data_IF_687422912874
#
_entry.id   IF_687422912874
#
_cell.length_a   1.000
_cell.length_b   1.000
_cell.length_c   1.000
_cell.angle_alpha   90.00
_cell.angle_beta   90.00
_cell.angle_gamma   90.00
#
_symmetry.space_group_name_H-M   'P 1'
#
loop_
_entity.id
_entity.type
_entity.pdbx_description
1 polymer ?
#
# COMPACT_ATOMS: atom_id res chain seq x y z
N UNK A 1 -33.53 6.91 13.08
CA UNK A 1 -32.86 6.08 12.31
C UNK A 1 -32.39 5.31 12.98
N UNK A 2 -31.83 3.91 12.58
CA UNK A 2 -31.34 2.93 13.30
C UNK A 2 -29.92 3.09 14.11
N UNK A 3 -30.01 2.65 15.43
CA UNK A 3 -29.10 3.07 16.46
C UNK A 3 -27.97 1.95 16.26
N UNK A 4 -26.61 1.73 17.03
CA UNK A 4 -25.75 0.91 16.83
C UNK A 4 -26.44 0.38 18.10
N UNK A 5 -25.77 -1.08 18.22
CA UNK A 5 -26.53 -1.79 19.55
C UNK A 5 -25.47 -1.74 20.84
N UNK A 6 -24.52 -0.90 20.78
CA UNK A 6 -23.07 -0.88 21.76
C UNK A 6 -23.29 0.16 22.08
N UNK A 7 -22.87 1.21 21.43
CA UNK A 7 -22.99 2.16 22.18
C UNK A 7 -24.29 3.41 22.08
N UNK A 8 -25.44 2.78 21.45
CA UNK A 8 -26.71 3.67 20.98
C UNK A 8 -26.64 4.92 20.27
N UNK A 9 -25.66 5.17 19.40
CA UNK A 9 -25.28 6.18 18.94
C UNK A 9 -25.81 5.82 17.76
N UNK A 10 -26.69 7.15 16.95
CA UNK A 10 -27.61 7.09 15.61
C UNK A 10 -26.13 7.10 14.69
N UNK A 11 -26.76 5.67 14.06
CA UNK A 11 -26.15 5.24 12.40
C UNK A 11 -26.11 6.35 11.24
N UNK A 12 -25.16 6.93 10.61
CA UNK A 12 -25.18 7.66 9.91
C UNK A 12 -24.65 7.05 8.50
N UNK A 13 -23.93 6.18 8.55
CA UNK A 13 -23.75 5.45 7.77
C UNK A 13 -23.77 4.20 7.65
N UNK A 14 -24.04 2.75 6.80
CA UNK A 14 -23.61 1.79 6.85
C UNK A 14 -23.39 0.95 5.43
N UNK A 15 -22.18 0.23 5.54
CA UNK A 15 -21.79 -0.77 4.05
C UNK A 15 -20.84 -1.80 4.31
N UNK A 16 -20.99 -2.17 2.87
CA UNK A 16 -19.84 -3.82 2.90
C UNK A 16 -18.82 -3.63 2.24
N UNK A 17 -17.90 -4.51 2.21
CA UNK A 17 -16.95 -4.74 1.01
C UNK A 17 -17.63 -4.65 -0.38
N UNK A 18 -17.88 -4.10 -1.55
CA UNK A 18 -18.09 -4.14 -2.96
C UNK A 18 -17.71 -5.10 -3.74
N UNK A 19 -16.16 -5.04 -3.46
CA UNK A 19 -14.95 -5.41 -3.90
C UNK A 19 -14.02 -6.37 -3.12
N UNK A 20 -14.27 -7.46 -3.46
CA UNK A 20 -13.42 -8.43 -2.29
C UNK A 20 -11.60 -8.85 -3.33
N UNK A 21 -10.86 -8.04 -3.33
CA UNK A 21 -9.64 -7.89 -3.60
C UNK A 21 -8.66 -8.72 -3.33
N UNK A 22 -7.99 -9.41 -3.11
CA UNK A 22 -7.35 -10.08 -2.65
C UNK A 22 -5.74 -8.94 -2.84
N UNK A 23 -4.84 -8.63 -1.67
CA UNK A 23 -3.65 -7.36 -2.24
C UNK A 23 -2.69 -7.96 -2.84
N UNK A 24 -2.27 -7.13 -3.98
CA UNK A 24 -1.48 -7.74 -5.16
C UNK A 24 -0.08 -8.23 -4.58
N UNK A 25 0.65 -7.78 -3.30
CA UNK A 25 1.64 -8.60 -2.84
C UNK A 25 1.13 -10.35 -2.43
N UNK A 26 0.18 -10.42 -1.73
CA UNK A 26 -0.34 -11.88 -1.55
C UNK A 26 -0.55 -12.38 -2.88
N UNK A 27 -1.06 -11.86 -3.62
CA UNK A 27 -1.38 -12.24 -5.37
C UNK A 27 0.28 -13.01 -5.87
N UNK A 28 1.23 -12.15 -5.82
CA UNK A 28 2.61 -12.33 -6.13
C UNK A 28 3.21 -13.47 -5.60
N UNK A 29 2.67 -13.64 -3.67
CA UNK A 29 3.10 -14.37 -2.78
C UNK A 29 2.66 -16.32 -3.38
N UNK A 30 1.44 -15.75 -3.56
CA UNK A 30 0.66 -17.02 -3.95
C UNK A 30 1.08 -17.77 -5.53
N UNK A 31 1.78 -16.65 -6.66
CA UNK A 31 1.94 -16.98 -7.81
C UNK A 31 3.92 -17.58 -7.76
N UNK A 32 4.33 -17.31 -6.70
CA UNK A 32 5.69 -17.98 -6.26
C UNK A 32 5.33 -19.23 -5.68
N UNK A 33 4.44 -19.05 -4.83
CA UNK A 33 4.19 -20.58 -4.44
C UNK A 33 3.73 -21.43 -5.05
N UNK A 34 2.66 -21.13 -6.16
CA UNK A 34 2.14 -22.24 -7.08
C UNK A 34 3.81 -22.48 -8.65
N UNK A 35 4.50 -21.68 -8.73
CA UNK A 35 5.95 -21.90 -9.08
C UNK A 35 6.96 -23.12 -8.77
N UNK A 36 6.80 -22.55 -7.12
CA UNK A 36 7.40 -23.37 -6.68
C UNK A 36 7.02 -24.88 -6.62
N UNK A 37 5.73 -24.91 -6.41
CA UNK A 37 5.22 -26.05 -6.38
C UNK A 37 5.27 -27.29 -7.34
N UNK A 38 5.39 -26.28 -8.72
CA UNK A 38 5.46 -26.77 -10.06
C UNK A 38 6.71 -27.42 -10.51
N UNK A 39 7.83 -26.68 -9.85
CA UNK A 39 9.30 -26.66 -9.88
C UNK A 39 9.43 -27.88 -8.96
N UNK A 40 8.67 -28.31 -7.98
CA UNK A 40 9.00 -29.40 -6.89
C UNK A 40 8.27 -30.50 -7.64
N UNK A 41 7.22 -30.80 -8.38
CA UNK A 41 6.34 -31.97 -9.14
C UNK A 41 7.59 -32.14 -9.76
N UNK A 42 8.38 -31.26 -10.96
CA UNK A 42 9.11 -31.50 -11.98
C UNK A 42 10.23 -32.57 -11.29
N UNK A 43 10.80 -32.16 -10.34
CA UNK A 43 11.74 -32.91 -9.42
C UNK A 43 11.30 -34.21 -9.27
N UNK A 44 10.22 -33.88 -8.63
CA UNK A 44 9.91 -35.34 -8.16
C UNK A 44 9.64 -36.23 -9.23
N UNK A 45 9.29 -36.24 -10.05
CA UNK A 45 9.17 -36.95 -11.47
C UNK A 45 10.88 -37.28 -11.94
N UNK A 46 11.83 -36.57 -12.03
CA UNK A 46 12.80 -36.52 -12.09
C UNK A 46 13.12 -37.42 -11.36
N UNK A 47 13.55 -37.36 -9.70
CA UNK A 47 14.02 -37.88 -8.85
C UNK A 47 13.27 -39.27 -8.86
N UNK A 48 11.79 -39.83 -9.24
CA UNK A 48 11.09 -40.87 -9.16
C UNK A 48 11.45 -41.69 -10.16
N UNK A 49 11.99 -41.40 -11.07
CA UNK A 49 12.13 -42.34 -12.97
C UNK A 49 13.93 -42.28 -12.98
N UNK A 50 14.54 -41.03 -12.80
CA UNK A 50 16.30 -41.39 -13.07
C UNK A 50 16.99 -41.85 -11.59
N UNK A 51 16.40 -41.55 -10.28
CA UNK A 51 16.91 -41.63 -9.29
C UNK A 51 16.79 -42.81 -8.62
N UNK A 52 15.41 -43.67 -9.16
CA UNK A 52 14.59 -44.62 -8.40
C UNK A 52 14.43 -44.23 -7.31
N UNK A 53 14.70 -42.97 -6.58
CA UNK A 53 14.06 -43.00 -5.37
C UNK A 53 12.60 -42.58 -4.69
N UNK A 54 12.30 -42.15 -3.65
CA UNK A 54 11.08 -42.00 -3.01
C UNK A 54 10.95 -40.22 -3.41
N UNK A 55 10.21 -39.85 -4.03
CA UNK A 55 9.70 -38.48 -4.36
C UNK A 55 8.96 -37.68 -3.25
N UNK A 56 8.59 -38.64 -2.65
CA UNK A 56 7.49 -38.28 -0.75
C UNK A 56 8.06 -36.71 -0.43
N UNK A 57 9.00 -37.02 -0.15
CA UNK A 57 9.14 -35.22 0.17
C UNK A 57 9.28 -33.89 -0.70
N UNK A 58 9.53 -34.12 -2.01
CA UNK A 58 9.04 -33.39 -3.20
C UNK A 58 7.74 -32.98 -3.53
N UNK A 59 6.93 -33.99 -3.47
CA UNK A 59 5.84 -33.88 -3.59
C UNK A 59 5.03 -33.30 -2.20
N UNK A 60 4.93 -33.68 -0.98
CA UNK A 60 4.71 -33.03 -0.12
C UNK A 60 4.86 -31.46 0.04
N UNK A 61 6.22 -31.07 0.05
CA UNK A 61 6.65 -29.70 -0.28
C UNK A 61 5.49 -28.93 -1.25
N UNK A 62 5.45 -29.90 -2.59
CA UNK A 62 5.06 -28.79 -3.94
C UNK A 62 3.35 -29.07 -3.36
N UNK A 63 2.84 -30.24 -2.61
CA UNK A 63 1.22 -30.09 -2.30
C UNK A 63 1.09 -28.69 -1.03
N UNK A 64 2.58 -28.67 -0.01
CA UNK A 64 1.84 -27.82 0.91
C UNK A 64 2.10 -26.25 0.16
N UNK A 65 3.00 -25.92 -0.66
CA UNK A 65 3.26 -24.90 -1.24
C UNK A 65 2.07 -24.30 -2.12
N UNK A 66 1.35 -25.29 -2.75
CA UNK A 66 -0.26 -24.88 -3.62
C UNK A 66 -0.72 -24.83 -2.89
N UNK A 67 -1.48 -25.77 -1.32
CA UNK A 67 -2.22 -25.14 -0.45
C UNK A 67 -2.13 -23.81 0.28
N UNK A 68 -0.54 -23.27 0.57
CA UNK A 68 -0.29 -21.61 0.78
C UNK A 68 -0.66 -20.89 -0.32
N UNK A 69 -0.51 -21.18 -1.39
CA UNK A 69 -0.82 -20.37 -2.48
C UNK A 69 -2.12 -20.03 -2.51
N UNK A 70 -3.45 -21.32 -2.39
CA UNK A 70 -4.42 -21.70 -2.47
C UNK A 70 -4.86 -20.03 -1.13
N UNK A 71 -4.05 -20.40 0.00
CA UNK A 71 -4.88 -19.66 1.36
C UNK A 71 -4.63 -18.22 1.03
N UNK A 72 -3.75 -17.72 0.64
CA UNK A 72 -2.68 -16.52 0.20
C UNK A 72 -3.89 -15.93 -0.58
N UNK A 73 -4.21 -16.54 -1.95
CA UNK A 73 -5.25 -15.98 -2.67
C UNK A 73 -6.82 -15.96 -2.56
N UNK A 74 -7.04 -17.07 -1.75
CA UNK A 74 -8.85 -16.84 -1.35
C UNK A 74 -9.04 -16.68 0.02
N UNK A 75 -8.02 -17.20 1.02
CA UNK A 75 -7.85 -16.80 2.38
C UNK A 75 -8.60 -14.99 2.71
N UNK A 76 -8.13 -13.99 2.13
CA UNK A 76 -8.57 -12.72 2.40
C UNK A 76 -9.68 -12.41 1.87
N UNK A 77 -10.08 -12.94 0.68
CA UNK A 77 -11.79 -13.10 0.33
C UNK A 77 -12.38 -13.23 0.76
N UNK A 78 -12.57 -14.71 1.57
CA UNK A 78 -13.34 -15.49 2.44
C UNK A 78 -13.34 -14.67 3.60
N UNK A 79 -12.25 -13.92 4.07
CA UNK A 79 -12.07 -12.86 5.54
C UNK A 79 -13.16 -12.25 5.25
N UNK A 80 -12.68 -11.34 4.09
CA UNK A 80 -13.65 -10.19 4.15
C UNK A 80 -14.73 -10.29 3.55
N UNK A 81 -15.12 -11.24 3.20
CA UNK A 81 -16.94 -11.74 2.38
C UNK A 81 -17.92 -11.22 3.67
N UNK A 82 -17.38 -11.71 5.09
CA UNK A 82 -18.34 -11.60 6.50
C UNK A 82 -17.77 -9.86 7.06
N UNK A 83 -17.83 -9.03 6.86
CA UNK A 83 -17.09 -7.83 6.93
C UNK A 83 -18.12 -7.01 6.75
N UNK A 84 -18.47 -6.02 7.46
CA UNK A 84 -19.51 -4.83 7.27
C UNK A 84 -19.06 -3.62 8.07
N UNK A 85 -19.13 -2.54 7.97
CA UNK A 85 -19.21 -1.26 8.33
C UNK A 85 -20.21 -0.57 8.83
N UNK A 86 -19.89 0.69 9.43
CA UNK A 86 -21.09 1.12 10.21
C UNK A 86 -20.16 2.44 10.41
N UNK A 87 -20.91 3.69 10.27
CA UNK A 87 -20.27 5.19 10.73
C UNK A 87 -21.51 5.72 11.87
N UNK A 88 -21.03 5.84 12.91
CA UNK A 88 -22.14 6.64 13.75
C UNK A 88 -21.48 7.70 14.09
N UNK A 89 -22.47 8.96 14.97
CA UNK A 89 -22.49 10.12 15.29
C UNK A 89 -21.02 10.19 16.00
N UNK A 90 -20.26 9.20 16.75
CA UNK A 90 -18.84 9.31 17.38
C UNK A 90 -18.17 8.77 17.51
N UNK A 91 -18.17 7.42 16.41
CA UNK A 91 -17.52 5.94 16.09
C UNK A 91 -17.48 5.78 14.47
N UNK A 92 -16.32 5.31 14.03
CA UNK A 92 -16.06 4.34 12.85
C UNK A 92 -16.17 2.66 13.47
N UNK A 93 -16.92 2.02 12.45
CA UNK A 93 -17.29 0.66 13.29
C UNK A 93 -16.91 -0.25 11.96
N UNK A 94 -15.59 -1.13 12.32
CA UNK A 94 -15.49 -2.74 11.43
C UNK A 94 -16.31 -3.56 12.33
N UNK A 95 -16.92 -4.60 11.87
CA UNK A 95 -17.60 -5.54 12.20
C UNK A 95 -17.42 -6.92 11.22
N UNK A 96 -17.13 -8.15 11.88
CA UNK A 96 -17.00 -9.46 11.62
C UNK A 96 -17.45 -10.62 12.34
N UNK A 97 -18.76 -11.03 11.91
CA UNK A 97 -19.55 -11.58 13.29
C UNK A 97 -18.71 -11.22 14.68
N UNK A 98 -18.49 -11.97 15.74
CA UNK A 98 -18.10 -11.43 17.24
C UNK A 98 -17.05 -10.45 17.26
N UNK A 99 -16.18 -10.25 16.20
CA UNK A 99 -15.12 -9.17 16.31
C UNK A 99 -15.85 -7.89 16.18
N UNK A 100 -15.47 -7.47 16.74
CA UNK A 100 -15.55 -5.74 16.66
C UNK A 100 -14.45 -4.83 17.31
N UNK A 101 -13.85 -3.98 16.24
CA UNK A 101 -13.37 -2.56 15.82
C UNK A 101 -13.58 -1.28 15.67
N UNK A 102 -13.50 -0.47 16.89
CA UNK A 102 -13.91 0.87 16.20
C UNK A 102 -12.70 2.15 17.00
N UNK A 103 -13.07 3.07 16.17
CA UNK A 103 -11.91 4.26 16.11
C UNK A 103 -13.22 5.49 16.39
N UNK A 104 -12.82 6.60 17.21
CA UNK A 104 -13.65 7.61 17.86
C UNK A 104 -13.63 8.70 16.70
N UNK A 105 -14.33 9.20 15.91
CA UNK A 105 -14.28 10.23 14.70
C UNK A 105 -13.09 11.27 14.98
N UNK A 106 -13.45 11.92 16.02
CA UNK A 106 -12.76 13.14 16.79
C UNK A 106 -11.43 13.08 16.72
N UNK A 107 -11.02 11.98 17.18
CA UNK A 107 -9.65 11.39 17.28
C UNK A 107 -9.17 10.91 15.76
N UNK A 108 -9.52 10.42 14.91
CA UNK A 108 -8.80 10.03 13.97
C UNK A 108 -8.24 11.65 13.07
N UNK A 109 -6.47 11.35 13.05
CA UNK A 109 -5.63 12.07 12.96
C UNK A 109 -5.77 12.73 10.95
N UNK A 110 -6.14 11.21 10.35
CA UNK A 110 -5.59 11.93 9.19
C UNK A 110 -6.78 10.07 8.62
N UNK A 111 -7.17 10.51 7.17
CA UNK A 111 -7.80 9.32 6.55
C UNK A 111 -6.46 9.00 5.27
N UNK A 112 -6.20 8.04 5.12
CA UNK A 112 -5.71 7.37 3.63
C UNK A 112 -6.67 6.37 3.27
N UNK A 113 -6.92 7.11 1.67
CA UNK A 113 -7.38 6.09 0.84
C UNK A 113 -6.55 5.34 -0.49
N UNK A 114 -6.70 4.21 -0.24
CA UNK A 114 -5.96 3.22 -1.54
C UNK A 114 -7.15 2.98 -2.65
N UNK A 115 -6.73 3.38 -3.92
CA UNK A 115 -7.59 3.00 -4.82
C UNK A 115 -7.15 1.74 -5.35
N UNK A 116 -8.35 0.83 -6.13
CA UNK A 116 -8.00 -0.37 -6.40
C UNK A 116 -8.03 -0.29 -7.82
N UNK A 117 -9.63 0.58 -8.35
CA UNK A 117 -10.29 0.94 -9.33
C UNK A 117 -10.53 2.16 -9.69
N UNK A 118 -11.84 2.32 -10.51
CA UNK A 118 -12.64 3.36 -10.59
C UNK A 118 -13.56 3.52 -9.56
N UNK A 119 -14.01 4.43 -8.77
CA UNK A 119 -14.56 4.46 -7.41
C UNK A 119 -14.83 3.88 -5.72
N UNK A 120 -13.86 2.51 -6.17
CA UNK A 120 -13.47 1.07 -5.74
C UNK A 120 -11.52 1.34 -4.90
N UNK A 121 -12.48 1.51 -3.65
CA UNK A 121 -10.25 1.96 -2.90
C UNK A 121 -10.45 1.29 -0.86
N UNK A 122 -9.40 1.50 -0.58
CA UNK A 122 -9.91 1.06 0.51
C UNK A 122 -9.75 2.27 1.59
N UNK A 123 -10.22 2.43 2.74
CA UNK A 123 -10.29 3.57 3.41
C UNK A 123 -9.59 2.92 5.11
N UNK A 124 -8.08 3.65 5.22
CA UNK A 124 -7.48 3.93 5.84
C UNK A 124 -7.64 4.85 7.34
N UNK A 125 -8.27 4.81 8.47
CA UNK A 125 -8.40 5.70 9.83
C UNK A 125 -7.00 5.68 10.61
N UNK A 126 -6.56 6.85 10.23
CA UNK A 126 -5.17 6.57 11.44
C UNK A 126 -5.25 7.44 12.80
N UNK A 127 -5.05 6.92 13.80
CA UNK A 127 -5.14 7.75 15.06
C UNK A 127 -3.61 7.68 15.62
N UNK A 128 -3.29 9.20 15.82
CA UNK A 128 -1.82 8.75 16.36
C UNK A 128 -1.86 9.02 17.70
N UNK A 129 -1.47 7.87 18.15
CA UNK A 129 -1.14 7.75 19.75
C UNK A 129 0.00 8.18 20.53
N UNK A 130 0.04 9.46 21.46
CA UNK A 130 1.16 9.77 22.04
C UNK A 130 1.92 8.54 23.58
N UNK A 131 1.65 7.81 23.73
CA UNK A 131 2.23 6.83 24.77
C UNK A 131 1.91 5.59 25.07
N UNK A 132 3.22 5.08 25.59
CA UNK A 132 3.40 3.54 25.68
C UNK A 132 4.77 2.88 24.90
N UNK A 133 5.26 2.14 25.87
CA UNK A 133 6.50 1.34 25.54
C UNK A 133 7.13 0.89 23.91
N UNK A 134 6.17 1.22 23.13
CA UNK A 134 5.91 0.86 21.78
C UNK A 134 5.78 1.18 20.46
N UNK A 135 5.54 3.13 20.61
CA UNK A 135 4.91 3.57 19.78
C UNK A 135 3.77 3.71 18.60
N UNK A 136 2.88 2.82 19.25
CA UNK A 136 1.78 2.38 18.47
C UNK A 136 0.68 2.93 17.82
N UNK A 137 0.78 2.78 16.42
CA UNK A 137 -0.79 3.61 15.94
C UNK A 137 -1.64 2.85 15.90
N UNK A 138 -2.77 3.45 16.48
CA UNK A 138 -4.04 2.68 15.77
C UNK A 138 -4.48 2.79 14.12
N UNK A 139 -4.84 1.79 13.91
CA UNK A 139 -5.39 2.20 12.59
C UNK A 139 -6.42 0.97 12.37
N UNK A 140 -7.87 1.46 11.96
CA UNK A 140 -8.96 0.92 11.30
C UNK A 140 -8.90 0.97 9.90
N UNK A 141 -8.74 -0.24 8.97
CA UNK A 141 -9.26 -0.16 7.56
C UNK A 141 -9.96 -0.67 7.29
N UNK A 142 -10.70 -0.22 6.56
CA UNK A 142 -12.35 -0.55 5.90
C UNK A 142 -12.03 -0.56 3.97
N UNK A 143 -12.01 -2.14 3.99
CA UNK A 143 -11.39 -2.66 2.65
C UNK A 143 -12.50 -2.45 1.50
N UNK A 144 -12.53 -2.10 0.50
CA UNK A 144 -13.25 -2.21 -1.03
C UNK A 144 -13.82 -1.82 -0.98
N UNK A 145 -14.71 -0.56 -0.55
CA UNK A 145 -15.82 0.57 -0.02
C UNK A 145 -15.73 1.16 -1.40
N UNK A 146 -16.82 1.44 -2.19
CA UNK A 146 -17.47 2.18 -3.14
C UNK A 146 -17.27 3.22 -2.52
N UNK A 147 -16.63 4.35 -3.16
CA UNK A 147 -16.95 5.64 -3.14
C UNK A 147 -16.10 6.21 -1.77
N UNK A 148 -14.69 5.58 -1.76
CA UNK A 148 -14.11 5.95 -0.47
C UNK A 148 -13.83 7.70 0.17
N UNK A 149 -13.55 8.30 -1.16
CA UNK A 149 -13.90 9.43 -1.03
C UNK A 149 -15.07 10.22 0.05
N UNK A 150 -15.95 9.97 -0.55
CA UNK A 150 -17.54 9.73 -0.19
C UNK A 150 -17.21 9.36 1.46
N UNK A 151 -17.24 8.24 1.84
CA UNK A 151 -17.03 7.88 3.44
C UNK A 151 -15.96 8.40 3.86
N UNK A 152 -14.89 8.82 3.47
CA UNK A 152 -13.84 9.55 4.22
C UNK A 152 -14.63 11.13 4.86
N UNK A 153 -15.42 11.63 3.73
CA UNK A 153 -16.05 13.17 4.30
C UNK A 153 -17.20 12.55 4.93
N UNK A 154 -17.65 11.66 4.85
CA UNK A 154 -18.54 11.18 5.79
C UNK A 154 -18.21 10.88 7.48
N UNK A 155 -16.84 10.72 7.32
CA UNK A 155 -16.10 10.03 8.62
C UNK A 155 -15.69 11.27 9.43
N UNK A 156 -15.08 12.43 8.44
CA UNK A 156 -14.87 13.64 8.79
C UNK A 156 -15.98 14.32 9.39
N UNK A 157 -17.37 14.07 8.96
CA UNK A 157 -18.46 15.15 9.68
C UNK A 157 -19.16 15.53 8.57
N UNK A 158 -18.69 15.54 7.25
CA UNK A 158 -18.95 16.92 5.77
C UNK A 158 -20.38 15.78 5.21
N UNK A 159 -21.46 15.42 6.02
CA UNK A 159 -22.23 14.61 5.37
C UNK A 159 -23.55 15.33 4.42
N UNK A 160 -23.65 16.28 4.50
CA UNK A 160 -24.47 17.77 3.40
C UNK A 160 -23.68 17.77 1.75
N UNK A 161 -22.43 17.74 2.07
CA UNK A 161 -21.62 17.98 1.19
C UNK A 161 -21.41 17.26 0.18
N UNK A 162 -21.57 15.68 -0.40
CA UNK A 162 -21.34 15.09 -1.21
C UNK A 162 -22.25 14.96 -2.22
N UNK A 163 -21.69 15.01 -3.71
CA UNK A 163 -22.60 14.68 -4.67
C UNK A 163 -22.25 13.53 -5.07
N UNK A 164 -24.03 13.36 -5.40
CA UNK A 164 -23.71 11.65 -6.04
C UNK A 164 -23.07 11.69 -7.55
N UNK A 165 -22.13 10.88 -7.19
CA UNK A 165 -21.45 10.07 -9.10
C UNK A 165 -20.69 10.77 -9.43
N UNK A 166 -19.46 10.89 -9.58
CA UNK A 166 -18.82 9.79 -10.38
C UNK A 166 -17.09 9.41 -10.60
N UNK A 167 -16.75 7.87 -10.58
CA UNK A 167 -15.98 7.43 -9.82
C UNK A 167 -14.43 7.48 -10.53
N UNK A 168 -14.51 8.06 -11.80
CA UNK A 168 -12.70 8.58 -12.39
C UNK A 168 -12.79 10.31 -12.62
N UNK A 169 -13.37 11.02 -11.87
CA UNK A 169 -12.79 12.30 -11.68
C UNK A 169 -11.20 12.83 -11.07
N UNK A 170 -11.00 13.68 -11.29
CA UNK A 170 -9.39 14.12 -11.29
C UNK A 170 -9.88 14.68 -9.85
N UNK A 171 -8.29 14.84 -8.79
CA UNK A 171 -8.47 15.03 -7.50
C UNK A 171 -9.44 16.56 -7.95
N UNK A 172 -9.21 17.60 -8.38
CA UNK A 172 -9.79 19.09 -7.84
C UNK A 172 -11.06 18.88 -8.51
N UNK A 173 -12.10 17.58 -9.09
CA UNK A 173 -13.23 17.33 -9.66
C UNK A 173 -13.73 16.78 -8.45
N UNK A 174 -12.79 16.46 -7.48
CA UNK A 174 -13.68 15.78 -6.46
C UNK A 174 -13.72 16.65 -5.18
N UNK A 175 -13.57 17.72 -4.95
CA UNK A 175 -13.83 18.68 -3.85
C UNK A 175 -15.12 18.41 -3.60
N UNK A 176 -15.44 18.21 -2.65
CA UNK A 176 -16.61 18.33 -2.26
C UNK A 176 -17.61 19.82 -2.25
N UNK A 177 -18.78 20.64 -2.33
CA UNK A 177 -19.37 21.28 -2.56
C UNK A 177 -18.97 22.36 -1.61
N UNK A 178 -18.64 23.49 -2.32
CA UNK A 178 -17.97 24.71 -1.42
C UNK A 178 -16.45 24.61 -1.02
N UNK A 179 -15.82 23.38 -1.43
CA UNK A 179 -14.22 23.18 -1.17
C UNK A 179 -13.54 23.86 -2.04
N UNK A 180 -12.65 24.81 -1.74
CA UNK A 180 -11.93 25.45 -3.09
C UNK A 180 -10.36 25.10 -2.64
N UNK A 181 -9.57 24.85 -3.55
CA UNK A 181 -8.29 25.20 -3.81
C UNK A 181 -7.60 26.96 -3.63
N UNK A 182 -6.88 26.36 -2.05
CA UNK A 182 -6.06 27.48 -1.63
C UNK A 182 -4.54 27.61 -2.61
N UNK A 183 -4.00 26.53 -2.38
CA UNK A 183 -2.81 26.26 -2.54
C UNK A 183 -2.65 25.01 -3.47
N UNK A 184 -1.56 24.76 -4.42
CA UNK A 184 -1.01 23.53 -4.95
C UNK A 184 0.04 23.78 -5.48
N UNK A 185 1.21 22.37 -4.98
CA UNK A 185 2.37 21.87 -5.59
C UNK A 185 2.22 20.51 -5.58
N UNK A 186 3.66 20.74 -6.72
CA UNK A 186 4.30 19.03 -7.24
C UNK A 186 5.48 18.94 -6.18
N UNK A 187 6.50 17.43 -6.25
CA UNK A 187 8.00 18.08 -5.60
C UNK A 187 8.18 17.86 -6.95
N UNK A 188 9.68 18.64 -6.88
CA UNK A 188 10.45 18.68 -8.16
C UNK A 188 11.24 17.08 -7.79
N UNK A 189 10.92 16.39 -9.02
CA UNK A 189 11.56 14.80 -9.30
C UNK A 189 13.49 15.51 -9.63
N UNK A 190 14.11 14.92 -8.80
CA UNK A 190 15.51 14.87 -8.74
C UNK A 190 16.31 13.41 -9.06
N UNK A 191 17.15 12.86 -9.88
CA UNK A 191 17.98 11.83 -9.53
C UNK A 191 17.92 11.05 -8.36
N UNK A 192 18.01 12.23 -7.05
CA UNK A 192 18.27 11.46 -5.80
C UNK A 192 17.28 10.88 -5.03
N UNK A 193 15.81 10.97 -6.38
CA UNK A 193 14.59 10.54 -6.02
C UNK A 193 14.42 8.73 -6.06
N UNK A 194 15.38 8.63 -7.03
CA UNK A 194 15.06 6.87 -7.13
C UNK A 194 16.40 5.96 -6.70
N UNK A 195 16.94 6.94 -5.50
CA UNK A 195 18.60 6.28 -4.77
C UNK A 195 17.16 5.66 -3.47
N UNK A 196 17.90 4.18 -3.15
CA UNK A 196 16.84 3.21 -2.26
C UNK A 196 16.98 4.55 -0.86
N UNK A 197 16.20 5.04 0.24
CA UNK A 197 16.47 5.41 1.64
C UNK A 197 17.09 3.58 2.32
N UNK A 198 17.33 3.96 3.65
CA UNK A 198 17.96 2.69 4.10
C UNK A 198 16.83 1.19 4.15
N UNK A 199 15.85 1.32 4.49
CA UNK A 199 15.50 -0.25 4.11
C UNK A 199 15.55 -0.50 2.21
N UNK A 200 14.84 0.53 1.58
CA UNK A 200 15.58 -0.10 0.01
C UNK A 200 16.88 -0.34 -0.10
N UNK A 201 17.81 -0.22 0.49
CA UNK A 201 18.83 -0.61 0.56
C UNK A 201 18.81 -2.28 0.88
N UNK A 202 18.45 -2.92 1.65
CA UNK A 202 18.09 -4.49 1.94
C UNK A 202 17.48 -4.85 0.45
N UNK A 203 16.58 -4.17 0.18
CA UNK A 203 15.54 -5.07 -1.21
C UNK A 203 16.56 -4.72 -2.46
N UNK A 204 17.45 -3.96 -2.87
CA UNK A 204 18.07 -3.79 -3.53
C UNK A 204 19.62 -5.04 -3.25
N UNK A 205 20.04 -4.78 -2.02
CA UNK A 205 20.64 -6.43 -1.64
C UNK A 205 20.33 -7.35 -1.79
N UNK A 206 19.08 -7.35 -1.57
CA UNK A 206 18.46 -8.97 -1.78
C UNK A 206 18.15 -9.27 -3.45
N UNK A 207 18.04 -8.50 -3.66
CA UNK A 207 17.72 -8.17 -5.15
C UNK A 207 19.19 -8.98 -6.32
N UNK A 208 20.43 -7.99 -5.48
CA UNK A 208 21.41 -8.49 -6.41
C UNK A 208 21.93 -9.92 -5.70
N UNK A 209 21.63 -10.70 -4.56
CA UNK A 209 22.23 -12.20 -4.23
C UNK A 209 20.84 -12.85 -5.06
N UNK A 210 19.89 -12.56 -5.30
CA UNK A 210 19.12 -13.28 -6.19
C UNK A 210 18.90 -13.31 -7.77
N UNK A 211 19.96 -12.59 -8.16
CA UNK A 211 20.06 -12.25 -9.88
C UNK A 211 21.60 -12.94 -9.45
N UNK A 212 22.68 -12.95 -8.61
CA UNK A 212 23.64 -13.49 -8.61
C UNK A 212 22.86 -15.12 -8.63
N UNK A 213 22.75 -15.51 -7.87
CA UNK A 213 21.84 -16.78 -7.81
C UNK A 213 21.12 -17.19 -9.21
N UNK A 214 19.88 -16.18 -9.63
CA UNK A 214 20.07 -16.83 -11.35
C UNK A 214 21.23 -16.90 -11.77
N UNK A 215 21.53 -16.26 -12.20
CA UNK A 215 22.82 -16.62 -13.22
C UNK A 215 23.77 -17.74 -12.91
N UNK A 216 24.12 -17.82 -11.54
CA UNK A 216 25.09 -19.13 -11.37
C UNK A 216 24.18 -20.30 -11.71
N UNK A 217 23.32 -20.27 -11.57
CA UNK A 217 21.99 -21.42 -11.83
C UNK A 217 21.96 -21.90 -13.37
N UNK A 218 22.22 -20.72 -13.94
CA UNK A 218 22.08 -20.75 -15.65
C UNK A 218 23.74 -21.24 -15.91
N UNK A 219 24.52 -20.41 -15.62
CA UNK A 219 26.31 -20.92 -15.64
C UNK A 219 26.53 -21.96 -15.31
N UNK A 220 26.04 -22.58 -14.54
CA UNK A 220 26.24 -23.99 -13.79
C UNK A 220 24.97 -25.62 -14.52
N UNK A 221 23.53 -24.08 -15.16
CA UNK A 221 22.75 -25.95 -15.20
C UNK A 221 22.85 -25.78 -16.76
N UNK A 222 23.37 -24.50 -17.61
CA UNK A 222 23.48 -24.94 -19.12
C UNK A 222 24.66 -26.38 -19.19
N UNK A 223 26.05 -25.89 -18.68
CA UNK A 223 26.75 -27.18 -19.06
C UNK A 223 26.60 -28.61 -18.53
N UNK A 224 25.95 -28.27 -17.42
CA UNK A 224 25.47 -30.15 -16.35
C UNK A 224 24.40 -30.39 -17.79
N UNK A 225 23.31 -29.67 -18.26
CA UNK A 225 22.22 -30.30 -19.13
C UNK A 225 23.01 -30.23 -20.45
N UNK A 226 23.82 -29.84 -20.95
CA UNK A 226 24.99 -30.04 -22.36
C UNK A 226 25.49 -31.38 -22.07
N UNK A 227 26.09 -31.59 -20.67
CA UNK A 227 26.60 -33.08 -20.94
C UNK A 227 25.79 -33.90 -20.76
N UNK A 228 24.58 -33.85 -20.00
CA UNK A 228 23.59 -35.15 -20.40
C UNK A 228 23.13 -35.03 -21.39
N UNK A 229 22.78 -34.67 -22.45
CA UNK A 229 22.53 -34.56 -23.78
C UNK A 229 23.71 -35.14 -24.23
N UNK A 230 24.92 -34.61 -24.16
CA UNK A 230 26.26 -35.78 -24.83
C UNK A 230 26.04 -36.92 -24.34
N UNK A 231 25.76 -36.94 -23.09
CA UNK A 231 26.18 -38.77 -22.71
C UNK A 231 24.15 -39.71 -22.72
N UNK A 232 23.69 -39.17 -24.19
CA UNK A 232 22.40 -39.76 -24.72
C UNK A 232 21.30 -40.02 -23.56
N UNK A 233 21.02 -39.22 -22.74
CA UNK A 233 19.85 -39.46 -21.92
C UNK A 233 18.46 -38.49 -22.20
N UNK A 234 19.08 -38.72 -23.93
CA UNK A 234 17.38 -38.27 -24.64
C UNK A 234 16.59 -38.94 -25.44
N UNK A 235 17.25 -40.19 -24.75
CA UNK A 235 15.75 -41.67 -25.23
C UNK A 235 14.91 -41.42 -24.19
N UNK A 236 15.53 -40.39 -22.55
CA UNK A 236 14.30 -40.74 -21.72
C UNK A 236 13.81 -39.19 -22.28
N UNK A 237 13.32 -39.16 -22.74
CA UNK A 237 12.78 -37.84 -23.63
C UNK A 237 12.01 -36.76 -21.81
N UNK A 238 10.74 -37.48 -21.67
CA UNK A 238 9.79 -36.81 -20.29
C UNK A 238 10.77 -36.22 -19.60
N UNK A 239 11.66 -37.23 -18.97
CA UNK A 239 12.90 -36.98 -17.83
C UNK A 239 13.37 -35.96 -17.76
N UNK A 240 14.24 -35.56 -18.97
CA UNK A 240 14.89 -34.69 -19.52
C UNK A 240 14.22 -33.35 -19.74
N UNK A 241 12.85 -33.55 -20.16
CA UNK A 241 12.05 -32.08 -20.34
C UNK A 241 11.63 -31.87 -18.91
N UNK A 242 11.15 -33.00 -17.97
CA UNK A 242 10.85 -32.66 -16.81
C UNK A 242 11.93 -31.56 -15.87
N UNK A 243 13.52 -32.37 -16.36
CA UNK A 243 14.56 -31.62 -15.84
C UNK A 243 15.13 -29.85 -16.35
N UNK A 244 14.75 -29.89 -17.57
CA UNK A 244 14.89 -28.73 -18.13
C UNK A 244 13.97 -27.47 -17.64
N UNK A 245 12.51 -27.89 -17.33
CA UNK A 245 11.01 -26.99 -17.17
C UNK A 245 11.21 -26.72 -15.59
N UNK A 246 11.71 -27.81 -15.17
CA UNK A 246 11.76 -27.73 -13.38
C UNK A 246 13.06 -26.76 -13.47
N UNK A 247 14.37 -26.73 -14.32
CA UNK A 247 14.98 -25.78 -13.80
C UNK A 247 15.04 -24.28 -14.34
N UNK A 248 14.24 -24.15 -15.52
CA UNK A 248 13.96 -23.17 -16.53
C UNK A 248 13.17 -22.24 -15.78
N UNK A 249 12.12 -23.30 -14.80
CA UNK A 249 10.71 -22.16 -14.34
C UNK A 249 11.13 -21.70 -12.52
N UNK A 250 12.26 -22.21 -12.34
CA UNK A 250 13.02 -22.06 -11.07
C UNK A 250 13.83 -20.81 -11.24
N UNK A 251 14.49 -20.65 -12.71
CA UNK A 251 15.42 -19.73 -12.24
C UNK A 251 14.87 -18.70 -12.75
N UNK A 252 13.64 -18.60 -13.61
CA UNK A 252 12.74 -17.57 -14.37
C UNK A 252 12.00 -16.88 -13.03
N UNK A 253 11.53 -17.86 -12.02
CA UNK A 253 10.68 -17.39 -10.56
C UNK A 253 11.76 -16.48 -9.89
N UNK A 254 13.20 -17.15 -9.64
CA UNK A 254 13.96 -16.33 -8.88
C UNK A 254 14.15 -14.53 -9.47
N UNK A 255 14.55 -14.86 -10.78
CA UNK A 255 14.99 -13.75 -11.65
C UNK A 255 13.79 -12.94 -11.43
N UNK A 256 12.70 -13.12 -11.66
CA UNK A 256 11.67 -12.09 -11.54
C UNK A 256 11.37 -11.55 -10.18
N UNK A 257 11.36 -12.14 -9.36
CA UNK A 257 11.63 -11.84 -7.86
C UNK A 257 12.55 -10.65 -7.45
N UNK A 258 13.54 -10.60 -8.05
CA UNK A 258 14.98 -9.88 -8.14
C UNK A 258 14.34 -8.70 -8.69
N UNK A 259 13.80 -8.79 -10.24
CA UNK A 259 13.17 -7.32 -10.73
C UNK A 259 12.20 -7.02 -10.11
N UNK A 260 10.92 -7.04 -9.62
CA UNK A 260 10.46 -6.96 -8.61
C UNK A 260 10.68 -6.17 -7.41
N UNK A 261 11.82 -6.73 -6.81
CA UNK A 261 12.54 -5.99 -5.35
C UNK A 261 13.15 -4.55 -6.04
N UNK A 262 13.99 -5.16 -7.36
CA UNK A 262 14.57 -4.02 -7.76
C UNK A 262 13.85 -2.85 -7.90
N UNK A 263 12.53 -3.23 -8.90
CA UNK A 263 11.74 -2.41 -9.24
C UNK A 263 10.92 -1.32 -8.02
N UNK A 264 10.48 -2.03 -7.07
CA UNK A 264 10.02 -1.38 -5.86
C UNK A 264 10.99 -0.59 -5.01
N UNK A 265 12.51 -0.77 -5.05
CA UNK A 265 13.62 -0.12 -4.42
C UNK A 265 14.05 1.08 -4.83
N UNK A 266 14.03 0.97 -6.29
CA UNK A 266 14.59 1.85 -6.88
C UNK A 266 13.56 2.60 -7.88
N UNK A 267 13.15 2.05 -8.65
CA UNK A 267 12.35 2.81 -9.98
C UNK A 267 10.82 3.58 -9.22
N UNK A 268 10.04 2.57 -8.03
CA UNK A 268 9.08 2.51 -7.84
C UNK A 268 8.78 4.60 -7.31
N UNK A 269 10.12 4.46 -6.08
CA UNK A 269 10.18 5.70 -5.28
C UNK A 269 9.92 6.97 -6.44
N UNK A 270 11.18 6.73 -7.57
CA UNK A 270 10.96 8.06 -7.94
C UNK A 270 9.96 8.69 -9.12
N UNK A 271 9.34 7.41 -9.39
CA UNK A 271 7.71 7.47 -10.19
C UNK A 271 7.30 7.95 -9.48
N UNK A 272 6.89 7.56 -8.15
CA UNK A 272 6.02 8.10 -7.01
C UNK A 272 5.98 9.51 -7.13
N UNK A 273 7.22 10.12 -6.85
CA UNK A 273 8.15 11.33 -6.69
C UNK A 273 6.97 12.37 -8.01
N UNK A 274 7.81 11.80 -9.11
CA UNK A 274 7.52 12.53 -10.40
C UNK A 274 5.50 12.52 -9.84
N UNK A 275 4.96 12.02 -9.60
CA UNK A 275 3.52 12.09 -9.40
C UNK A 275 2.44 12.25 -8.53
N UNK A 276 3.79 13.04 -7.32
CA UNK A 276 3.10 13.46 -6.22
C UNK A 276 2.35 14.46 -6.59
N UNK A 277 1.20 14.80 -6.04
CA UNK A 277 0.87 16.31 -5.69
C UNK A 277 -0.04 16.80 -4.63
N UNK A 278 0.24 18.16 -4.29
CA UNK A 278 -0.26 18.80 -2.73
C UNK A 278 -1.02 19.27 -3.36
N UNK A 279 -2.16 19.52 -2.72
CA UNK A 279 -3.37 20.65 -2.61
C UNK A 279 -3.44 20.97 -1.39
N UNK A 280 -3.80 22.28 -1.30
CA UNK A 280 -4.44 22.72 0.66
C UNK A 280 -5.98 23.41 0.01
N UNK A 281 -6.47 22.94 0.59
CA UNK A 281 -8.07 23.47 0.28
C UNK A 281 -8.69 24.02 1.61
N UNK A 282 -9.61 25.08 1.77
CA UNK A 282 -10.59 25.69 2.63
C UNK A 282 -10.56 24.57 3.84
N UNK A 283 -10.80 23.52 3.56
CA UNK A 283 -11.35 22.53 4.23
C UNK A 283 -9.86 21.56 4.99
N UNK A 284 -9.26 20.98 4.19
CA UNK A 284 -8.20 19.99 4.23
C UNK A 284 -7.06 19.78 3.57
N UNK A 285 -5.95 19.48 3.50
CA UNK A 285 -4.71 19.17 3.02
C UNK A 285 -5.02 17.82 2.49
N UNK A 286 -4.72 17.73 1.21
CA UNK A 286 -5.12 16.74 0.23
C UNK A 286 -3.20 16.15 -0.26
N UNK A 287 -3.31 14.79 -0.37
CA UNK A 287 -1.94 14.57 -0.35
C UNK A 287 -2.11 13.41 -1.67
N UNK A 288 -2.30 13.41 -3.07
CA UNK A 288 -2.18 12.68 -3.63
C UNK A 288 -0.54 11.64 -3.95
N UNK A 289 -0.60 10.28 -4.66
CA UNK A 289 0.71 9.82 -4.80
C UNK A 289 0.49 8.28 -5.55
N UNK A 290 0.27 8.57 -7.16
CA UNK A 290 0.02 7.48 -7.33
C UNK A 290 -1.77 6.98 -7.53
N UNK A 291 -1.76 5.90 -6.55
CA UNK A 291 -3.59 5.19 -6.57
C UNK A 291 -3.62 5.70 -4.87
N UNK A 292 -2.71 6.31 -4.23
CA UNK A 292 -2.75 6.45 -2.60
C UNK A 292 -3.21 8.21 -2.47
N UNK A 293 -4.33 8.48 -1.68
CA UNK A 293 -4.16 9.70 -1.39
C UNK A 293 -4.83 9.53 0.21
N UNK A 294 -4.26 10.49 0.85
CA UNK A 294 -4.09 11.08 2.37
C UNK A 294 -5.00 12.38 2.37
N UNK A 295 -6.26 12.48 3.24
CA UNK A 295 -6.76 13.16 3.38
C UNK A 295 -6.58 13.46 4.87
N UNK A 296 -6.03 15.40 5.12
CA UNK A 296 -6.04 15.62 6.75
C UNK A 296 -6.77 17.16 6.77
N UNK A 297 -7.37 16.80 7.72
CA UNK A 297 -8.02 17.84 8.01
C UNK A 297 -7.01 19.23 8.27
N UNK A 298 -7.83 20.57 7.95
CA UNK A 298 -6.84 21.65 8.36
C UNK A 298 -6.78 22.44 9.69
N UNK A 299 -8.19 22.34 10.08
CA UNK A 299 -8.80 22.26 11.83
C UNK A 299 -7.63 21.87 12.15
N UNK A 300 -6.91 20.33 11.77
CA UNK A 300 -6.09 19.64 12.48
C UNK A 300 -4.97 19.96 12.60
N UNK A 301 -4.35 21.42 11.97
CA UNK A 301 -2.97 21.61 11.76
C UNK A 301 -3.09 22.53 12.49
N UNK A 302 -1.68 22.95 13.68
CA UNK A 302 -1.31 23.88 14.77
C UNK A 302 -0.31 24.56 14.03
N UNK A 303 0.58 23.82 13.07
CA UNK A 303 2.17 24.47 12.93
C UNK A 303 2.35 24.14 11.77
N UNK A 304 3.30 24.50 11.41
CA UNK A 304 4.29 24.04 10.40
C UNK A 304 5.76 24.46 9.81
N UNK A 305 6.49 23.46 10.66
CA UNK A 305 8.07 23.71 10.43
C UNK A 305 8.57 22.89 9.05
N UNK A 306 9.32 23.66 8.97
CA UNK A 306 10.48 23.90 7.13
C UNK A 306 11.64 23.49 7.64
N UNK A 307 12.30 22.71 6.55
CA UNK A 307 13.87 22.28 6.78
C UNK A 307 14.31 22.60 5.21
N UNK A 308 15.93 23.05 5.05
CA UNK A 308 16.44 23.34 4.18
C UNK A 308 16.75 21.82 3.27
N UNK A 309 16.13 21.30 2.26
CA UNK A 309 16.09 20.43 1.18
C UNK A 309 17.08 20.56 0.32
N UNK A 310 17.98 21.78 0.07
CA UNK A 310 18.96 21.49 -1.37
C UNK A 310 18.22 21.79 -2.12
N UNK A 311 19.39 23.18 -3.72
CA UNK A 311 18.55 23.68 -4.54
C UNK A 311 17.53 25.17 -4.56
N UNK A 312 17.54 25.49 -3.23
CA UNK A 312 16.31 26.23 -2.80
C UNK A 312 15.12 25.88 -2.45
N UNK A 313 14.75 24.40 -2.61
CA UNK A 313 13.31 23.85 -1.97
C UNK A 313 13.69 23.69 -0.20
N UNK A 314 12.28 23.44 0.03
CA UNK A 314 11.73 23.24 1.37
C UNK A 314 11.71 21.47 1.54
N UNK A 315 12.02 21.10 2.97
CA UNK A 315 10.78 20.46 3.10
C UNK A 315 9.90 20.94 4.81
N UNK A 316 8.82 20.09 4.36
CA UNK A 316 7.86 21.06 5.01
C UNK A 316 7.01 19.62 6.33
N UNK A 317 7.01 19.76 7.22
CA UNK A 317 6.27 18.96 8.44
C UNK A 317 5.36 19.61 9.13
N UNK A 318 4.22 19.13 8.65
CA UNK A 318 2.74 19.64 9.80
C UNK A 318 2.61 19.11 10.97
N UNK A 319 2.66 20.14 12.28
CA UNK A 319 2.25 19.39 13.65
C UNK A 319 0.75 19.44 13.63
N UNK A 320 0.13 18.66 14.26
CA UNK A 320 -1.22 18.54 14.37
C UNK A 320 -1.84 18.61 15.88
N UNK A 321 -3.13 19.18 15.71
CA UNK A 321 -3.74 19.39 17.05
C UNK A 321 -4.11 18.20 17.74
N UNK A 322 -3.87 18.12 19.14
CA UNK A 322 -4.72 17.13 19.78
C UNK A 322 -3.90 17.52 20.92
N UNK A 323 -4.31 16.60 22.04
CA UNK A 323 -3.98 16.77 23.72
C UNK A 323 -2.55 16.29 23.76
N UNK A 324 -1.69 15.57 23.03
CA UNK A 324 -1.10 14.92 22.82
C UNK A 324 0.28 14.76 21.41
N UNK A 325 0.10 16.04 20.87
CA UNK A 325 0.81 16.50 19.63
C UNK A 325 1.46 15.36 18.89
N UNK A 326 1.86 15.40 17.88
CA UNK A 326 2.88 14.79 16.64
C UNK A 326 2.98 15.27 15.80
N UNK A 327 4.05 16.01 15.45
CA UNK A 327 4.17 16.20 14.22
C UNK A 327 4.15 14.96 12.72
N UNK A 328 3.04 14.85 11.98
CA UNK A 328 2.80 14.28 11.20
C UNK A 328 4.14 14.34 10.13
N UNK A 329 4.32 12.97 9.83
CA UNK A 329 6.00 12.75 9.03
C UNK A 329 5.23 11.98 7.73
N UNK A 330 5.99 12.00 6.21
CA UNK A 330 5.43 11.55 5.15
C UNK A 330 5.59 9.76 5.49
N UNK A 331 6.57 9.07 6.33
CA UNK A 331 6.62 7.82 7.05
C UNK A 331 5.16 7.54 7.65
N UNK A 332 4.37 8.29 7.92
CA UNK A 332 2.98 8.50 8.54
C UNK A 332 2.04 8.37 7.85
N UNK A 333 2.15 9.41 7.17
CA UNK A 333 1.30 9.80 5.56
C UNK A 333 1.15 9.05 5.01
N UNK A 334 2.02 8.26 4.09
CA UNK A 334 2.01 7.51 3.05
C UNK A 334 3.01 6.15 2.88
N UNK A 335 3.91 5.90 4.13
CA UNK A 335 4.33 4.65 4.19
C UNK A 335 4.21 4.12 5.65
N UNK A 336 4.43 2.44 5.22
CA UNK A 336 4.23 1.24 6.52
C UNK A 336 5.95 2.03 6.91
N UNK A 337 6.82 2.47 6.87
CA UNK A 337 7.78 2.48 7.32
C UNK A 337 8.14 2.87 8.57
N UNK A 338 8.03 2.34 9.63
CA UNK A 338 8.01 2.45 10.98
C UNK A 338 8.86 2.57 11.70
N UNK A 339 9.77 2.93 11.43
CA UNK A 339 11.76 2.42 11.69
C UNK A 339 12.39 3.41 10.70
N UNK A 340 11.84 4.91 10.30
CA UNK A 340 12.91 5.91 10.24
C UNK A 340 13.13 6.67 11.90
N UNK A 341 14.37 6.63 12.37
CA UNK A 341 14.86 7.48 13.70
C UNK A 341 14.98 8.58 13.09
N UNK A 342 13.60 9.84 13.37
CA UNK A 342 13.51 10.78 12.76
C UNK A 342 12.31 11.82 12.18
N UNK A 343 12.09 12.76 11.84
CA UNK A 343 11.14 13.21 11.82
C UNK A 343 11.36 13.02 10.32
N UNK A 344 10.08 12.61 9.48
CA UNK A 344 10.15 12.63 7.72
C UNK A 344 9.05 13.93 7.47
N UNK A 345 9.63 14.80 6.27
CA UNK A 345 8.45 15.67 6.10
C UNK A 345 7.20 15.11 5.57
N UNK A 346 6.37 16.14 5.60
CA UNK A 346 5.22 15.87 4.98
C UNK A 346 4.80 15.73 3.36
N UNK A 347 5.28 17.24 3.23
CA UNK A 347 5.80 17.78 2.04
C UNK A 347 7.60 18.04 1.53
N UNK A 348 7.52 16.88 0.80
CA UNK A 348 8.89 16.77 0.30
C UNK A 348 9.00 18.12 -0.98
N UNK A 349 10.32 18.95 -0.64
CA UNK A 349 10.70 19.88 -1.93
C UNK A 349 9.81 20.78 -2.34
N UNK A 350 9.23 21.72 -1.61
CA UNK A 350 8.10 22.69 -1.65
C UNK A 350 8.92 24.09 -1.96
N UNK A 351 8.64 24.63 -2.68
CA UNK A 351 9.02 26.00 -3.58
C UNK A 351 8.69 26.78 -2.73
N UNK A 352 7.34 27.29 -2.59
CA UNK A 352 6.40 28.31 -1.68
C UNK A 352 6.28 27.89 -0.94
N UNK A 353 7.01 27.86 0.31
CA UNK A 353 7.08 27.45 1.53
C UNK A 353 5.56 28.93 2.13
N UNK A 354 5.66 29.81 2.02
CA UNK A 354 5.24 31.19 2.36
C UNK A 354 3.73 31.28 1.89
N UNK A 355 3.30 30.78 0.65
CA UNK A 355 2.13 30.51 0.16
C UNK A 355 1.43 29.47 0.85
N UNK A 356 2.03 28.26 1.25
CA UNK A 356 1.57 27.16 1.92
C UNK A 356 1.24 27.53 3.24
N UNK A 357 1.68 28.36 3.71
CA UNK A 357 1.81 29.04 5.22
C UNK A 357 0.60 30.07 5.71
N UNK A 358 0.79 30.84 4.60
CA UNK A 358 -0.35 31.90 4.06
C UNK A 358 -2.02 30.75 3.67
N UNK A 359 -1.83 29.82 2.92
CA UNK A 359 -3.07 28.71 2.41
C UNK A 359 -3.71 27.99 3.66
N UNK A 360 -2.65 27.38 4.71
CA UNK A 360 -3.03 27.09 6.32
C UNK A 360 -3.84 28.01 6.98
N UNK A 361 -2.96 29.33 7.24
CA UNK A 361 -3.06 30.25 8.22
C UNK A 361 -4.87 31.38 7.60
N UNK A 362 -4.84 30.36 6.32
CA UNK A 362 -6.14 31.58 6.17
C UNK A 362 -7.75 31.26 6.53
N UNK A 363 -8.19 32.43 7.01
CA UNK A 363 -9.92 32.08 7.93
C UNK A 363 -10.45 31.74 6.95
N UNK A 364 -11.69 30.79 6.86
CA UNK A 364 -12.48 30.32 6.58
C UNK A 364 -13.86 31.08 6.03
N UNK A 365 -13.95 32.22 6.44
CA UNK A 365 -14.88 33.12 5.23
C UNK A 365 -13.91 34.35 4.76
N UNK A 366 -12.97 34.63 4.42
CA UNK A 366 -12.07 35.33 3.71
C UNK A 366 -12.09 35.49 2.16
N UNK A 367 -12.48 35.17 1.74
CA UNK A 367 -12.22 34.67 0.50
C UNK A 367 -13.81 35.02 -0.08
N UNK A 368 -13.38 35.63 -1.51
CA UNK A 368 -15.08 36.07 -1.76
C UNK A 368 -15.93 35.07 -2.77
N UNK A 369 -17.06 34.53 -2.25
CA UNK A 369 -17.90 34.20 -2.97
C UNK A 369 -18.02 33.91 -4.63
N UNK A 370 -17.86 33.39 -5.34
CA UNK A 370 -18.06 33.16 -6.70
C UNK A 370 -19.24 33.44 -7.03
N UNK A 371 -19.82 34.59 -7.39
CA UNK A 371 -21.43 35.25 -7.92
C UNK A 371 -21.94 33.94 -8.44
#
# INVERSE_FOLDING_TARGET
MPRDSRYGEQIVWTGRPERLETPMFLRGAALVMFAAALVSVCFAFVVARALGTSPAPTLLFGAWATTLGLVLLHGPRVWLARVSYEVTEHHVVFKRGPFRRSIERSEISFARIHWSGPGVGDVELVRAVPTGALRRRLMLRLYGLKAPDRVAAIIAGHEDVVLPGRDDRLLAQRLQLGERVLWAANPRPTWRSYLPRQRGWTNVALSAILLAVAVRMVVTGVPTLQKLVAADMSEQALTFEALVTGLGLATLTVLATSCVLFYWAVIRPGRLAGTTRYLVTNRRVLIQRGKEELHLDRKKIVDVIDAPAGGGLRDVFLVLDGPHARALAASGAFRDDEAMPGLCPVLERVEDVEGLSRALNAPDESLPRAA
#
